data_IF_447945515350
#
_entry.id   IF_447945515350
#
_cell.length_a   1.000
_cell.length_b   1.000
_cell.length_c   1.000
_cell.angle_alpha   90.00
_cell.angle_beta   90.00
_cell.angle_gamma   90.00
#
_symmetry.space_group_name_H-M   'P 1'
#
loop_
_entity.id
_entity.type
_entity.pdbx_description
1 polymer ?
#
# COMPACT_ATOMS: atom_id res chain seq x y z
N UNK A 1 7.93 -7.19 -11.44
CA UNK A 1 7.15 -7.32 -10.07
C UNK A 1 8.29 -6.46 -9.40
N UNK A 2 7.05 -5.19 -8.61
CA UNK A 2 7.97 -4.55 -8.48
C UNK A 2 8.16 -4.29 -6.81
N UNK A 3 9.67 -4.08 -6.46
CA UNK A 3 10.57 -4.57 -5.06
C UNK A 3 10.09 -3.98 -4.02
N UNK A 4 9.33 -4.76 -3.56
CA UNK A 4 8.80 -4.04 -1.54
C UNK A 4 9.33 -4.08 -0.91
N UNK A 5 10.32 -2.27 -0.80
CA UNK A 5 11.58 -2.37 0.16
C UNK A 5 10.80 -1.83 1.45
N UNK A 6 9.21 -1.88 1.67
CA UNK A 6 8.70 -1.34 3.28
C UNK A 6 7.43 -1.65 2.85
N UNK A 7 6.37 -1.93 4.32
CA UNK A 7 4.75 -1.33 4.52
C UNK A 7 4.88 -1.08 5.37
N UNK A 8 3.93 -0.30 5.59
CA UNK A 8 3.16 -0.25 6.99
C UNK A 8 1.29 -0.48 6.61
N UNK A 9 1.17 -1.44 7.78
CA UNK A 9 -0.49 -1.77 8.07
C UNK A 9 -1.06 -0.68 9.19
N UNK A 10 -2.71 -0.32 9.30
CA UNK A 10 -2.81 -0.21 9.72
C UNK A 10 -3.65 -0.95 9.76
N UNK A 11 -4.62 -1.23 10.99
CA UNK A 11 -5.76 -1.76 11.42
C UNK A 11 -6.83 -1.03 12.29
N UNK A 12 -7.67 -1.27 12.28
CA UNK A 12 -8.72 -0.56 12.65
C UNK A 12 -10.23 -2.14 13.33
N UNK A 13 -10.22 -2.59 14.26
CA UNK A 13 -11.16 -3.00 14.94
C UNK A 13 -10.96 -4.63 14.57
N UNK A 14 -9.44 -5.16 14.15
CA UNK A 14 -8.77 -6.13 14.24
C UNK A 14 -8.75 -6.72 11.93
N UNK A 15 -9.65 -5.34 11.72
CA UNK A 15 -9.73 -5.87 10.14
C UNK A 15 -8.30 -4.66 9.46
N UNK A 16 -7.89 -5.03 8.29
CA UNK A 16 -7.25 -3.91 7.54
C UNK A 16 -8.29 -2.57 7.47
N UNK A 17 -7.58 -1.48 7.72
CA UNK A 17 -8.05 -0.27 7.03
C UNK A 17 -7.22 0.39 5.83
N UNK A 18 -6.13 0.18 6.15
CA UNK A 18 -4.97 0.86 5.28
C UNK A 18 -3.84 0.15 5.03
N UNK A 19 -3.25 -0.04 3.81
CA UNK A 19 -2.04 -0.69 3.09
C UNK A 19 -0.96 0.39 2.49
N UNK A 20 0.01 0.91 3.33
CA UNK A 20 1.16 1.81 2.47
C UNK A 20 2.04 0.47 1.83
N UNK A 21 3.23 0.94 0.76
CA UNK A 21 3.90 0.00 0.39
C UNK A 21 4.90 1.10 -0.21
N UNK A 22 6.49 0.91 0.05
CA UNK A 22 7.21 1.61 -0.45
C UNK A 22 7.96 0.66 -1.01
N UNK A 23 8.15 1.07 -2.82
CA UNK A 23 8.12 0.70 -3.92
C UNK A 23 9.13 1.32 -4.58
N UNK A 24 10.44 0.68 -5.45
CA UNK A 24 10.95 0.98 -5.95
C UNK A 24 10.57 0.20 -7.90
N UNK A 25 10.89 1.66 -8.23
CA UNK A 25 9.35 0.75 -9.69
C UNK A 25 10.83 1.19 -10.52
N UNK A 26 11.89 1.69 -10.42
CA UNK A 26 13.15 1.65 -11.39
C UNK A 26 13.92 2.30 -10.36
N UNK A 27 15.33 1.86 -10.96
CA UNK A 27 16.26 2.27 -10.50
C UNK A 27 16.13 3.89 -9.82
N UNK A 28 16.24 3.72 -8.04
CA UNK A 28 16.29 5.27 -7.83
C UNK A 28 14.92 5.82 -7.52
N UNK A 29 13.64 5.28 -8.55
CA UNK A 29 12.32 6.00 -8.36
C UNK A 29 11.61 4.83 -7.52
N UNK A 30 11.67 5.60 -6.52
CA UNK A 30 11.12 4.65 -5.10
C UNK A 30 9.79 6.05 -4.74
N UNK A 31 8.45 5.37 -4.64
CA UNK A 31 7.28 5.44 -4.40
C UNK A 31 6.49 4.55 -3.15
N UNK A 32 5.59 5.73 -2.72
CA UNK A 32 5.21 5.13 -1.44
C UNK A 32 3.45 5.22 -2.06
N UNK A 33 3.15 3.86 -2.37
CA UNK A 33 1.47 3.20 -3.00
C UNK A 33 0.46 2.79 -1.60
N UNK A 34 -0.06 3.65 -1.67
CA UNK A 34 -1.46 3.10 -0.34
C UNK A 34 -2.86 2.42 -1.55
N UNK A 35 -3.60 1.79 -0.56
CA UNK A 35 -5.09 1.37 -0.65
C UNK A 35 -5.72 1.47 0.90
N UNK A 36 -7.05 1.44 0.56
CA UNK A 36 -7.86 1.75 1.83
C UNK A 36 -9.00 0.98 1.37
N UNK A 37 -9.66 0.14 2.35
CA UNK A 37 -10.85 0.00 2.44
C UNK A 37 -12.06 0.72 1.80
N UNK A 38 -11.95 2.16 1.25
CA UNK A 38 -12.97 2.81 0.73
C UNK A 38 -12.55 2.61 -0.91
N UNK A 39 -13.43 2.30 -1.74
CA UNK A 39 -13.48 2.01 -3.17
C UNK A 39 -13.07 3.46 -3.59
N UNK A 40 -12.14 3.82 -4.55
CA UNK A 40 -11.93 4.83 -5.47
C UNK A 40 -11.78 4.71 -6.78
N UNK A 41 -12.28 5.19 -7.69
CA UNK A 41 -12.26 5.45 -8.95
C UNK A 41 -10.99 5.10 -9.73
N UNK A 42 -10.81 3.77 -10.42
CA UNK A 42 -9.02 3.32 -11.23
C UNK A 42 -7.99 3.41 -9.82
N UNK A 43 -8.10 3.29 -8.49
CA UNK A 43 -7.37 2.60 -7.98
C UNK A 43 -8.21 1.23 -7.02
N UNK A 44 -7.13 -0.13 -6.60
CA UNK A 44 -7.50 -0.87 -5.74
C UNK A 44 -8.04 -0.45 -4.77
N UNK A 45 -8.45 -1.06 -3.92
CA UNK A 45 -9.55 -1.01 -2.84
C UNK A 45 -9.20 -2.39 -2.01
N UNK A 46 -9.07 -2.24 -0.41
CA UNK A 46 -9.09 -3.39 0.21
C UNK A 46 -10.15 -4.38 0.49
N UNK A 47 -10.76 -5.23 -0.06
CA UNK A 47 -11.84 -5.58 0.34
C UNK A 47 -11.92 -5.94 1.89
N UNK A 48 -13.03 -5.96 2.53
CA UNK A 48 -13.20 -6.18 3.96
C UNK A 48 -12.86 -6.94 4.97
N UNK A 49 -12.89 -8.21 3.84
CA UNK A 49 -12.14 -9.93 4.47
C UNK A 49 -10.71 -10.03 4.27
N UNK A 50 -10.29 -8.96 3.58
CA UNK A 50 -8.89 -9.17 2.84
C UNK A 50 -7.96 -9.52 4.13
N UNK A 51 -7.20 -11.11 4.14
CA UNK A 51 -6.46 -11.51 4.86
C UNK A 51 -5.02 -10.46 4.49
N UNK A 52 -4.14 -10.32 5.44
CA UNK A 52 -2.43 -9.88 4.97
C UNK A 52 -1.92 -11.37 4.21
N UNK A 53 -1.42 -10.75 3.18
CA UNK A 53 -0.93 -11.62 2.53
C UNK A 53 -0.11 -11.06 1.62
N UNK A 54 1.51 -11.47 1.33
CA UNK A 54 2.32 -11.33 0.00
C UNK A 54 1.36 -10.70 -1.46
N UNK A 55 -0.03 -11.28 -1.96
CA UNK A 55 -0.19 -11.05 -2.96
C UNK A 55 -1.42 -9.71 -2.46
N UNK A 56 -1.89 -9.75 -1.62
CA UNK A 56 -2.31 -8.34 -1.26
C UNK A 56 -1.76 -7.34 -1.02
N UNK A 57 -0.30 -7.31 -0.24
CA UNK A 57 0.90 -6.53 -0.75
C UNK A 57 1.16 -5.85 -2.30
N UNK A 58 1.19 -6.89 -3.13
CA UNK A 58 1.55 -6.86 -4.74
C UNK A 58 0.49 -6.26 -5.12
N UNK A 59 -0.81 -6.56 -4.47
CA UNK A 59 -1.79 -6.22 -5.11
C UNK A 59 -2.20 -4.15 -5.09
N UNK A 60 -1.42 -3.55 -3.97
CA UNK A 60 -1.41 -2.52 -3.56
C UNK A 60 -0.06 -1.88 -4.35
N UNK A 61 0.84 -2.28 -4.38
CA UNK A 61 2.25 -1.97 -5.36
C UNK A 61 1.62 -1.53 -6.70
N UNK A 62 0.56 -2.69 -7.25
CA UNK A 62 0.75 -2.87 -8.38
C UNK A 62 -0.65 -1.44 -9.23
N UNK A 63 -1.19 -1.49 -8.45
CA UNK A 63 -2.55 -0.66 -8.45
C UNK A 63 -3.22 0.12 -7.14
N UNK A 64 -2.83 0.47 -6.42
CA UNK A 64 -2.81 1.71 -5.31
C UNK A 64 -2.42 2.55 -5.58
N UNK A 65 -2.79 4.33 -4.80
CA UNK A 65 -2.46 5.26 -5.22
C UNK A 65 -1.67 5.66 -4.69
N UNK A 66 -0.37 6.46 -5.41
CA UNK A 66 0.67 7.17 -4.84
C UNK A 66 0.17 8.35 -3.63
N UNK A 67 0.89 8.00 -2.83
CA UNK A 67 0.91 9.43 -1.70
C UNK A 67 2.19 9.68 -1.71
N UNK A 68 2.71 10.61 -0.91
CA UNK A 68 3.75 11.19 -0.03
C UNK A 68 3.83 10.31 1.04
N UNK A 69 5.48 9.72 0.51
CA UNK A 69 6.05 8.84 1.24
C UNK A 69 6.02 9.51 2.81
N UNK A 70 7.01 10.75 2.92
CA UNK A 70 6.80 11.58 4.17
C UNK A 70 5.72 11.57 5.53
N UNK A 71 4.65 11.28 4.96
CA UNK A 71 3.20 11.39 5.68
C UNK A 71 3.36 10.17 6.40
N UNK A 72 3.69 9.10 5.75
CA UNK A 72 2.98 7.92 6.10
C UNK A 72 4.54 7.12 6.85
N UNK A 73 5.51 7.30 6.37
CA UNK A 73 6.93 6.79 7.36
C UNK A 73 7.66 8.04 7.71
N UNK A 74 6.55 8.72 8.92
CA UNK A 74 7.96 9.85 10.15
C UNK A 74 9.27 9.60 9.77
N UNK A 75 9.92 8.57 9.30
CA UNK A 75 11.40 8.07 9.77
C UNK A 75 11.91 7.70 8.16
N UNK A 76 11.49 8.31 7.11
CA UNK A 76 12.59 8.24 5.90
C UNK A 76 13.08 9.39 5.87
#
# INVERSE_FOLDING_TARGET
MDDILKSQIEFKNGSIQSITVLVEFSEGDIRAIQSTTTPRSGYFFIPKDAELSNDLLQQVAGYGMEVEAKKVFKKL
#
